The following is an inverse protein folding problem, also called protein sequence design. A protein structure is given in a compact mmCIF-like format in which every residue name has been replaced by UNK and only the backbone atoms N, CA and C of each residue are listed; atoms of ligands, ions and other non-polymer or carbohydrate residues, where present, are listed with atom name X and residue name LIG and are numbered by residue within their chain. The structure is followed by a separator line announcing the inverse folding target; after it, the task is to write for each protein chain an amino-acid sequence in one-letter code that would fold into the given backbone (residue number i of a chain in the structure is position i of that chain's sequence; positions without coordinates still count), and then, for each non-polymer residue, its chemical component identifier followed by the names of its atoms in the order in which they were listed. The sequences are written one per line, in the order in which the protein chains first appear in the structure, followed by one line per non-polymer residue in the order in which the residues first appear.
data_IF_857226359746
#
_entry.id   IF_857226359746
#
_cell.length_a   1.000
_cell.length_b   1.000
_cell.length_c   1.000
_cell.angle_alpha   90.00
_cell.angle_beta   90.00
_cell.angle_gamma   90.00
#
_symmetry.space_group_name_H-M   'P 1'
#
loop_
_entity.id
_entity.type
_entity.pdbx_description
1 polymer ?
#
# COMPACT_ATOMS: atom_id res chain seq x y z
N UNK A 1 21.22 -21.70 -7.06
CA UNK A 1 20.89 -21.00 -5.81
C UNK A 1 20.18 -19.72 -5.98
N UNK A 2 18.83 -19.39 -5.38
CA UNK A 2 18.76 -18.25 -5.64
C UNK A 2 19.32 -17.40 -3.89
N UNK A 3 19.89 -16.36 -5.09
CA UNK A 3 21.02 -15.37 -4.24
C UNK A 3 19.72 -14.33 -3.72
N UNK A 4 20.73 -14.43 -1.94
CA UNK A 4 19.73 -13.52 -1.39
C UNK A 4 19.88 -11.84 -1.68
N UNK A 5 19.90 -11.70 -2.84
CA UNK A 5 20.05 -10.10 -3.53
C UNK A 5 18.60 -9.82 -4.62
N UNK A 6 18.31 -10.92 -4.84
CA UNK A 6 16.78 -10.47 -5.14
C UNK A 6 15.22 -9.87 -5.35
N UNK A 7 15.26 -10.02 -3.63
CA UNK A 7 14.14 -9.88 -2.87
C UNK A 7 14.32 -7.96 -2.76
N UNK A 8 15.45 -7.47 -2.93
CA UNK A 8 15.37 -6.13 -2.92
C UNK A 8 15.15 -5.48 -4.01
N UNK A 9 15.42 -5.48 -5.18
CA UNK A 9 15.11 -5.08 -6.62
C UNK A 9 13.67 -5.76 -6.78
N UNK A 10 13.53 -6.65 -6.53
CA UNK A 10 11.78 -7.37 -6.33
C UNK A 10 10.50 -6.39 -5.59
N UNK A 11 10.87 -6.18 -4.33
CA UNK A 11 10.51 -5.59 -3.11
C UNK A 11 10.72 -4.15 -3.51
N UNK A 12 11.44 -3.77 -4.12
CA UNK A 12 11.42 -2.20 -4.14
C UNK A 12 10.29 -1.80 -5.76
N UNK A 13 10.29 -2.78 -6.87
CA UNK A 13 9.31 -2.54 -7.72
C UNK A 13 7.85 -2.91 -7.37
N UNK A 14 7.71 -4.19 -6.18
CA UNK A 14 6.23 -4.36 -5.33
C UNK A 14 6.08 -2.95 -4.97
N UNK A 15 7.08 -2.24 -3.70
CA UNK A 15 6.32 -0.81 -3.38
C UNK A 15 6.21 0.22 -4.06
N UNK A 16 6.75 0.14 -5.46
CA UNK A 16 6.37 1.29 -6.12
C UNK A 16 5.01 1.63 -6.97
N UNK A 17 4.74 -0.23 -7.20
CA UNK A 17 3.83 -0.42 -7.43
C UNK A 17 2.40 -0.34 -6.94
N UNK A 18 2.82 -0.72 -5.67
CA UNK A 18 1.79 -0.45 -4.49
C UNK A 18 1.66 1.54 -4.50
N UNK A 19 2.79 1.95 -4.14
CA UNK A 19 2.32 3.57 -3.98
C UNK A 19 2.43 4.10 -5.22
N UNK A 20 2.03 3.64 -6.45
CA UNK A 20 1.64 4.33 -7.61
C UNK A 20 0.22 3.92 -7.73
N UNK A 21 -0.28 2.95 -7.56
CA UNK A 21 -2.13 2.34 -7.59
C UNK A 21 -2.81 3.37 -6.62
N UNK A 22 -2.14 3.14 -5.23
CA UNK A 22 -2.64 4.55 -4.04
C UNK A 22 -3.00 5.71 -4.71
N UNK A 23 -1.82 6.52 -5.56
CA UNK A 23 -1.78 7.63 -5.72
C UNK A 23 -2.47 8.14 -6.73
N UNK A 24 -2.63 7.18 -8.02
CA UNK A 24 -4.07 6.96 -9.00
C UNK A 24 -5.04 6.42 -8.27
N UNK A 25 -5.04 6.13 -7.47
CA UNK A 25 -6.52 6.07 -7.41
C UNK A 25 -7.17 7.32 -6.29
N UNK A 26 -6.18 7.87 -5.48
CA UNK A 26 -6.94 8.87 -4.80
C UNK A 26 -6.67 10.23 -5.51
N UNK A 27 -6.00 10.74 -6.56
CA UNK A 27 -6.38 11.42 -7.61
C UNK A 27 -7.35 11.15 -8.48
N UNK A 28 -7.83 10.04 -9.21
CA UNK A 28 -8.85 9.84 -9.49
C UNK A 28 -10.08 10.06 -8.77
N UNK A 29 -10.28 10.06 -7.58
CA UNK A 29 -11.37 10.40 -6.84
C UNK A 29 -11.69 11.62 -6.45
N UNK A 30 -10.40 12.13 -6.16
CA UNK A 30 -10.26 13.46 -6.00
C UNK A 30 -11.09 14.77 -7.48
N UNK A 31 -10.59 14.18 -8.69
CA UNK A 31 -10.92 14.73 -9.90
C UNK A 31 -12.79 14.26 -9.95
N UNK A 32 -12.89 13.01 -9.78
CA UNK A 32 -14.74 12.64 -10.01
C UNK A 32 -15.23 13.25 -8.64
N UNK A 33 -15.20 13.71 -7.77
CA UNK A 33 -15.58 14.79 -6.55
C UNK A 33 -15.43 16.37 -7.04
N UNK A 34 -15.08 16.26 -8.06
CA UNK A 34 -14.42 18.00 -8.58
C UNK A 34 -13.45 18.86 -7.95
N UNK A 35 -12.42 17.96 -7.40
CA UNK A 35 -11.81 18.31 -6.74
C UNK A 35 -10.20 18.42 -7.55
N UNK A 36 -9.61 19.30 -7.34
CA UNK A 36 -7.86 19.48 -7.73
C UNK A 36 -7.42 17.77 -7.31
N UNK A 37 -6.52 17.09 -8.36
CA UNK A 37 -6.21 16.33 -8.37
C UNK A 37 -5.26 15.34 -7.26
N UNK A 38 -4.56 16.38 -6.41
CA UNK A 38 -3.62 16.47 -5.40
C UNK A 38 -4.47 17.26 -4.12
N UNK A 39 -5.70 16.99 -3.99
CA UNK A 39 -6.84 17.66 -2.75
C UNK A 39 -5.88 16.85 -1.41
N UNK A 40 -6.83 15.31 -1.60
CA UNK A 40 -6.69 14.62 -0.94
C UNK A 40 -5.04 14.46 -0.06
N UNK A 41 -4.06 13.96 -0.96
CA UNK A 41 -2.09 14.15 -0.72
C UNK A 41 -1.97 15.70 -0.01
N UNK A 42 -3.09 16.51 -0.52
CA UNK A 42 -2.62 17.92 0.07
C UNK A 42 -3.23 17.97 1.41
N UNK A 43 -3.83 17.76 1.92
CA UNK A 43 -5.18 17.51 3.28
C UNK A 43 -3.74 16.54 3.73
N UNK A 44 -3.40 15.49 3.38
CA UNK A 44 -2.90 14.48 4.07
C UNK A 44 -1.47 15.13 4.80
N UNK A 45 -0.88 15.74 3.98
CA UNK A 45 0.15 16.85 3.55
C UNK A 45 0.52 17.90 4.74
N UNK A 46 -0.68 18.23 5.07
CA UNK A 46 -1.22 19.72 6.09
C UNK A 46 -1.31 18.83 7.21
N UNK A 47 -2.15 17.90 7.26
CA UNK A 47 -2.29 16.88 8.45
C UNK A 47 -1.29 16.30 8.99
N UNK A 48 -0.28 15.65 8.24
CA UNK A 48 1.31 15.26 8.88
C UNK A 48 2.36 16.50 9.64
N UNK A 49 2.16 17.46 8.44
CA UNK A 49 2.96 18.87 8.83
C UNK A 49 2.68 19.75 10.43
N UNK A 50 1.02 19.80 10.57
CA UNK A 50 0.68 20.64 11.59
C UNK A 50 0.08 20.20 12.56
N UNK A 51 0.24 18.53 12.62
CA UNK A 51 -0.08 17.67 13.81
C UNK A 51 -1.36 17.66 14.09
N UNK A 52 -2.43 18.42 13.44
CA UNK A 52 -3.83 18.56 13.22
C UNK A 52 -4.33 17.95 12.17
N UNK A 53 -5.41 16.77 11.98
CA UNK A 53 -6.07 16.22 11.42
C UNK A 53 -7.88 16.84 11.31
N UNK A 54 -7.40 18.23 10.88
CA UNK A 54 -8.56 18.91 10.53
C UNK A 54 -8.93 18.96 9.17
N UNK A 55 -10.66 18.99 8.28
CA UNK A 55 -10.86 19.84 7.05
C UNK A 55 -10.86 20.77 6.68
N UNK A 56 -10.11 21.50 6.56
CA UNK A 56 -10.12 22.76 5.62
C UNK A 56 -11.60 23.13 5.09
N UNK A 57 -12.54 24.01 5.57
CA UNK A 57 -13.79 23.72 4.45
C UNK A 57 -14.00 23.52 3.15
N UNK A 58 -14.71 22.75 2.79
CA UNK A 58 -15.06 21.84 1.57
C UNK A 58 -14.88 23.57 0.25
N UNK A 59 -15.33 24.15 0.51
CA UNK A 59 -15.59 25.59 0.05
C UNK A 59 -14.27 26.63 -0.07
N UNK A 60 -13.70 25.86 0.58
CA UNK A 60 -12.36 26.96 1.09
C UNK A 60 -11.12 26.96 -0.29
N UNK A 61 -10.87 27.48 -1.09
CA UNK A 61 -10.10 27.27 -2.19
C UNK A 61 -8.41 26.94 -1.52
N UNK A 62 -8.20 26.17 -1.28
CA UNK A 62 -7.26 25.51 -0.71
C UNK A 62 -6.13 25.62 -1.61
N UNK A 63 -5.32 26.90 -1.81
CA UNK A 63 -4.20 26.55 -3.04
C UNK A 63 -2.99 25.35 -2.51
N UNK A 64 -2.95 24.42 -3.58
CA UNK A 64 -2.17 23.00 -3.12
C UNK A 64 -0.55 24.07 -2.68
N UNK A 65 -0.69 22.97 -1.22
CA UNK A 65 0.46 23.67 -0.78
C UNK A 65 1.54 22.64 -0.99
N UNK A 66 2.34 22.86 -1.79
CA UNK A 66 3.27 22.46 -2.52
C UNK A 66 3.99 21.35 -1.41
N UNK A 67 4.49 22.22 -0.45
CA UNK A 67 5.51 21.65 0.63
C UNK A 67 4.67 20.44 1.01
N UNK A 68 3.53 20.23 1.19
CA UNK A 68 2.43 19.37 2.15
C UNK A 68 2.27 18.16 1.45
N UNK A 69 1.79 18.43 0.26
CA UNK A 69 2.31 17.29 -0.94
C UNK A 69 3.41 16.44 -1.14
N UNK A 70 4.57 17.65 -1.30
CA UNK A 70 5.59 16.35 -1.71
C UNK A 70 6.12 16.29 -0.27
N UNK A 71 5.99 16.46 0.95
CA UNK A 71 6.11 15.64 2.55
C UNK A 71 5.35 14.38 2.43
N UNK A 72 3.79 14.57 2.38
CA UNK A 72 3.26 13.26 2.24
C UNK A 72 3.53 12.35 0.99
N UNK A 73 3.84 12.48 -0.26
CA UNK A 73 4.34 11.94 -1.29
C UNK A 73 5.55 10.77 -0.25
N UNK A 74 6.77 11.77 -0.20
CA UNK A 74 8.02 11.03 0.34
C UNK A 74 7.77 10.10 1.24
N UNK A 75 6.97 10.46 2.21
CA UNK A 75 6.44 9.21 3.60
C UNK A 75 5.90 8.23 2.89
N UNK A 76 4.70 8.33 2.04
CA UNK A 76 3.94 7.54 1.83
C UNK A 76 4.79 6.35 0.40
N UNK A 77 5.49 6.97 -0.14
CA UNK A 77 6.80 6.35 -0.63
C UNK A 77 8.01 5.52 0.24
N UNK A 78 8.03 6.00 0.83
CA UNK A 78 8.91 5.55 1.85
C UNK A 78 8.62 4.33 2.82
N UNK A 79 7.31 4.56 3.34
CA UNK A 79 6.60 3.28 3.37
C UNK A 79 5.80 2.45 2.85
N UNK A 80 5.70 2.77 1.85
CA UNK A 80 6.02 1.62 0.46
C UNK A 80 6.40 1.10 0.03
N UNK A 81 7.38 1.65 -0.29
CA UNK A 81 9.30 0.94 -0.81
C UNK A 81 9.30 -0.20 0.64
N UNK A 82 9.16 0.37 1.91
CA UNK A 82 9.94 -0.61 3.01
C UNK A 82 8.83 -1.54 3.88
N UNK A 83 7.58 -1.69 3.18
CA UNK A 83 6.46 -3.03 3.19
C UNK A 83 6.88 -3.18 1.70
N UNK A 84 7.37 -3.18 0.98
CA UNK A 84 7.44 -3.59 -0.48
C UNK A 84 8.63 -4.48 -0.40
N UNK A 85 9.57 -4.55 0.33
CA UNK A 85 10.45 -5.00 0.67
C UNK A 85 10.53 -6.09 1.47
N UNK A 86 9.74 -5.31 2.68
CA UNK A 86 9.16 -6.54 3.82
C UNK A 86 8.75 -7.85 3.71
N UNK A 87 7.43 -7.30 2.84
CA UNK A 87 6.78 -8.70 1.62
C UNK A 87 7.16 -9.43 0.75
N UNK A 88 8.45 -8.98 -0.27
CA UNK A 88 9.05 -10.02 -0.80
C UNK A 88 10.25 -10.86 0.03
N UNK A 89 10.72 -10.39 0.97
CA UNK A 89 11.68 -10.55 1.93
C UNK A 89 11.02 -12.04 2.87
N UNK A 90 9.96 -11.92 3.51
CA UNK A 90 8.99 -12.76 4.02
C UNK A 90 8.41 -13.77 3.07
N UNK A 91 8.31 -13.58 1.47
CA UNK A 91 8.11 -14.73 0.47
C UNK A 91 8.92 -15.29 0.65
N UNK A 92 9.99 -14.61 0.13
CA UNK A 92 11.58 -15.26 -0.04
C UNK A 92 11.99 -16.23 1.60
N UNK A 93 12.12 -16.06 2.42
CA UNK A 93 12.06 -16.67 3.74
C UNK A 93 11.27 -18.29 3.95
N UNK A 94 10.04 -17.56 3.10
CA UNK A 94 8.44 -18.94 3.18
C UNK A 94 9.26 -19.90 2.08
N UNK A 95 9.64 -19.46 0.86
CA UNK A 95 10.43 -20.43 -0.23
C UNK A 95 11.23 -21.02 0.15
N UNK A 96 12.23 -20.32 0.99
CA UNK A 96 13.02 -21.31 1.62
C UNK A 96 12.94 -22.36 2.96
N UNK A 97 11.87 -22.29 3.35
CA UNK A 97 11.35 -22.37 4.51
C UNK A 97 9.90 -22.88 4.31
N UNK A 98 9.31 -23.71 3.55
CA UNK A 98 7.83 -24.04 2.94
C UNK A 98 6.82 -24.63 4.76
N UNK A 99 7.71 -24.82 5.94
CA UNK A 99 6.74 -24.75 7.41
C UNK A 99 6.67 -23.19 7.49
N UNK A 100 7.39 -22.65 7.54
CA UNK A 100 7.06 -20.75 7.82
C UNK A 100 6.36 -20.27 7.12
N UNK A 101 5.98 -21.02 5.79
CA UNK A 101 4.75 -19.86 4.45
C UNK A 101 3.67 -19.66 5.44
N UNK A 102 3.02 -20.22 6.31
CA UNK A 102 2.23 -20.15 7.18
C UNK A 102 2.17 -18.63 7.84
N UNK A 103 3.09 -18.81 8.28
CA UNK A 103 3.55 -17.72 8.91
C UNK A 103 3.85 -16.58 8.81
N UNK A 104 4.16 -16.63 7.61
CA UNK A 104 4.42 -15.67 6.38
C UNK A 104 3.39 -14.83 5.96
N UNK A 105 2.15 -15.77 5.50
CA UNK A 105 0.98 -14.80 4.75
C UNK A 105 0.31 -14.59 6.00
N UNK A 106 0.32 -15.22 7.73
CA UNK A 106 0.03 -14.83 8.94
C UNK A 106 0.70 -13.10 8.61
N UNK A 107 1.79 -13.14 8.59
CA UNK A 107 2.61 -11.34 8.61
C UNK A 107 2.26 -10.48 7.95
N UNK A 108 2.02 -11.34 6.42
CA UNK A 108 1.26 -10.53 5.48
C UNK A 108 0.07 -9.51 5.66
N UNK A 109 -0.97 -10.52 5.61
CA UNK A 109 -2.16 -10.26 6.15
C UNK A 109 -2.45 -9.35 7.18
N UNK A 110 -1.92 -9.56 8.49
CA UNK A 110 -1.64 -8.57 9.79
C UNK A 110 -1.34 -7.48 8.90
N UNK A 111 -0.09 -7.35 8.41
CA UNK A 111 0.63 -5.99 8.18
C UNK A 111 -0.56 -5.14 7.60
N UNK A 112 -1.10 -5.51 6.32
CA UNK A 112 -2.28 -5.17 5.26
C UNK A 112 -3.46 -4.96 6.63
N UNK A 113 -3.85 -5.70 7.35
CA UNK A 113 -5.45 -5.32 8.35
C UNK A 113 -4.51 -3.98 9.23
N UNK A 114 -3.09 -4.01 9.59
CA UNK A 114 -2.58 -3.04 10.72
C UNK A 114 -2.25 -1.92 9.72
N UNK A 115 -1.90 -1.79 9.09
CA UNK A 115 -1.64 -0.57 8.04
C UNK A 115 -3.16 0.09 7.91
N UNK A 116 -4.16 -0.30 7.41
CA UNK A 116 -5.56 -0.04 6.78
C UNK A 116 -6.42 0.26 8.26
N UNK A 117 -5.82 -0.40 9.49
CA UNK A 117 -5.86 0.34 10.94
C UNK A 117 -5.31 1.77 11.38
N UNK A 118 -4.47 1.64 11.13
CA UNK A 118 -3.41 2.65 11.62
C UNK A 118 -3.69 3.83 10.91
N UNK A 119 -3.95 3.74 9.52
CA UNK A 119 -4.15 4.70 8.72
C UNK A 119 -5.50 5.11 8.85
N UNK A 120 -6.14 4.44 9.23
CA UNK A 120 -8.02 4.64 9.19
C UNK A 120 -8.42 5.49 10.31
N UNK A 121 -7.29 4.94 11.66
CA UNK A 121 -7.08 5.41 13.23
C UNK A 121 -6.33 7.07 12.94
N UNK A 122 -5.67 7.03 12.12
CA UNK A 122 -4.61 8.19 12.02
C UNK A 122 -5.76 9.41 11.32
N UNK A 123 -6.36 8.95 10.24
CA UNK A 123 -6.98 9.73 9.46
C UNK A 123 -8.43 10.27 9.76
N UNK A 124 -9.07 9.88 10.92
CA UNK A 124 -10.01 9.88 11.51
C UNK A 124 -11.10 11.38 11.43
N UNK A 125 -9.82 12.34 11.78
CA UNK A 125 -10.75 13.58 11.36
C UNK A 125 -10.16 14.08 9.44
N UNK A 126 -10.34 13.52 8.77
CA UNK A 126 -10.44 13.42 7.21
C UNK A 126 -11.52 13.36 6.82
N UNK A 127 -12.60 12.68 7.41
CA UNK A 127 -13.38 11.60 6.82
C UNK A 127 -14.10 11.91 5.51
N UNK A 128 -14.21 13.44 5.56
CA UNK A 128 -15.09 13.85 4.52
C UNK A 128 -14.18 13.94 3.08
N UNK A 129 -12.90 13.61 3.44
CA UNK A 129 -11.30 13.24 1.96
C UNK A 129 -11.29 11.93 2.27
N UNK A 130 -11.30 11.23 3.03
CA UNK A 130 -10.93 9.80 3.10
C UNK A 130 -11.81 9.40 4.07
N UNK A 131 -12.67 8.85 2.96
CA UNK A 131 -13.84 7.53 3.63
C UNK A 131 -13.03 6.26 3.85
N UNK A 132 -13.97 5.38 4.89
CA UNK A 132 -13.60 4.42 4.95
C UNK A 132 -13.49 3.29 3.85
N UNK A 133 -14.20 3.35 3.37
CA UNK A 133 -14.43 2.48 2.13
C UNK A 133 -13.23 2.58 1.08
N UNK A 134 -12.62 4.29 0.64
CA UNK A 134 -11.52 4.46 0.14
C UNK A 134 -10.58 4.07 0.62
N UNK A 135 -10.35 3.66 1.62
CA UNK A 135 -8.72 3.58 2.75
C UNK A 135 -9.05 2.15 2.29
N UNK A 136 -9.65 1.17 2.54
CA UNK A 136 -9.95 -0.44 1.85
C UNK A 136 -9.98 -0.56 0.51
N UNK A 137 -10.69 0.09 0.11
CA UNK A 137 -10.24 0.16 -1.57
C UNK A 137 -9.16 0.10 -2.35
N UNK A 138 -8.46 1.40 -1.50
CA UNK A 138 -7.21 1.63 -2.43
C UNK A 138 -5.88 0.49 -2.25
N UNK A 139 -6.08 0.13 -0.38
CA UNK A 139 -5.22 -0.68 -0.22
C UNK A 139 -5.46 -2.23 -0.71
N UNK A 140 -6.62 -2.23 -1.10
CA UNK A 140 -7.05 -4.17 -1.79
C UNK A 140 -6.44 -3.33 -3.27
N UNK A 141 -6.41 -2.42 -4.10
CA UNK A 141 -6.23 -2.20 -4.89
C UNK A 141 -4.76 -2.23 -5.46
N UNK A 142 -3.78 -1.93 -3.97
CA UNK A 142 -2.57 -2.01 -4.49
C UNK A 142 -1.97 -3.34 -3.72
N UNK A 143 -2.46 -4.09 -2.98
CA UNK A 143 -2.58 -5.48 -2.79
C UNK A 143 -2.58 -6.42 -4.25
N UNK A 144 -3.64 -6.21 -4.61
CA UNK A 144 -3.96 -7.19 -6.04
C UNK A 144 -3.16 -6.38 -7.36
N UNK A 145 -2.53 -5.29 -7.47
CA UNK A 145 -1.38 -5.05 -8.57
C UNK A 145 -0.36 -5.22 -8.35
N UNK A 146 0.32 -4.91 -6.85
CA UNK A 146 1.67 -5.40 -6.63
C UNK A 146 1.85 -6.93 -6.39
N UNK A 147 0.66 -7.73 -6.09
CA UNK A 147 0.42 -9.52 -6.15
C UNK A 147 0.56 -9.92 -7.52
N UNK A 148 0.15 -9.18 -8.59
CA UNK A 148 -0.16 -9.69 -9.57
C UNK A 148 1.31 -9.37 -10.67
N UNK A 149 2.08 -8.51 -10.40
CA UNK A 149 3.04 -7.96 -10.84
C UNK A 149 4.43 -8.92 -10.64
N UNK A 150 4.17 -9.34 -8.71
CA UNK A 150 4.86 -10.87 -8.25
C UNK A 150 4.40 -11.74 -8.68
N UNK A 151 3.80 -12.44 -8.66
CA UNK A 151 3.47 -12.93 -9.46
C UNK A 151 3.39 -13.79 -11.16
N UNK A 152 3.27 -12.29 -11.91
CA UNK A 152 3.77 -12.84 -13.53
C UNK A 152 5.40 -12.76 -13.48
N UNK A 153 6.16 -12.15 -12.56
CA UNK A 153 7.59 -12.12 -12.37
C UNK A 153 8.00 -13.34 -11.92
N UNK A 154 7.05 -14.35 -11.25
CA UNK A 154 7.34 -15.98 -10.30
C UNK A 154 6.28 -16.49 -10.79
N UNK A 155 6.22 -17.20 -12.14
CA UNK A 155 5.08 -17.89 -12.86
C UNK A 155 5.04 -19.37 -12.05
N UNK A 156 5.92 -20.06 -11.32
CA UNK A 156 6.17 -20.96 -10.61
C UNK A 156 5.84 -21.29 -9.32
N UNK A 157 5.15 -19.86 -8.71
CA UNK A 157 4.55 -19.95 -7.67
C UNK A 157 3.32 -20.55 -7.28
N UNK A 158 2.70 -20.12 -8.21
CA UNK A 158 0.84 -20.55 -7.94
C UNK A 158 1.06 -22.38 -8.17
N UNK A 159 2.05 -22.63 -9.12
CA UNK A 159 1.97 -24.18 -9.68
C UNK A 159 2.70 -25.27 -8.16
N UNK A 160 3.75 -24.48 -7.53
CA UNK A 160 4.17 -25.33 -6.16
C UNK A 160 2.70 -25.00 -5.52
N UNK A 161 2.37 -24.12 -5.06
CA UNK A 161 1.33 -24.43 -4.08
C UNK A 161 -0.04 -25.55 -4.47
N UNK A 162 -0.23 -25.44 -5.88
CA UNK A 162 -1.26 -26.54 -5.68
C UNK A 162 -0.28 -27.86 -6.56
N UNK A 163 0.35 -27.90 -6.49
CA UNK A 163 0.99 -29.14 -6.91
C UNK A 163 1.60 -29.65 -5.12
N UNK A 164 1.66 -29.27 -4.21
CA UNK A 164 1.98 -29.57 -2.98
C UNK A 164 1.18 -30.40 -2.63
N UNK A 165 0.86 -31.58 -1.74
CA UNK A 165 -0.14 -32.08 -1.05
C UNK A 165 -0.41 -31.69 -0.01
N UNK A 166 0.08 -30.48 0.69
CA UNK A 166 -0.09 -30.38 1.87
C UNK A 166 -0.88 -29.07 1.70
N UNK A 167 -1.65 -29.08 1.04
CA UNK A 167 -2.93 -27.88 0.90
C UNK A 167 -3.83 -28.49 0.14
N UNK A 168 -4.86 -29.33 0.56
CA UNK A 168 -6.10 -29.57 0.36
C UNK A 168 -6.90 -28.05 -0.79
N UNK A 169 -7.44 -28.46 -1.79
CA UNK A 169 -8.41 -27.36 -1.87
C UNK A 169 -9.93 -27.80 -1.04
N UNK A 170 -9.89 -26.62 -0.40
CA UNK A 170 -11.48 -26.64 0.53
C UNK A 170 -11.93 -25.35 -0.52
#
# INVERSE_FOLDING_TARGET
MPTRSRWIPEGTVVGLVAFATVAVFYAALDLLGGRAALHTVNALGLAFTRGTVAVPPADAPVAIAWGGVLTYSLVHLGASLAIGMLVCRLVFEAELRPMQAQVALLFIVAGFAGTIGLVGAWTTGLRAVLPWWSIITANALAVLAAGTVMLRRHPGFLSEMTANPRFPAA
#
